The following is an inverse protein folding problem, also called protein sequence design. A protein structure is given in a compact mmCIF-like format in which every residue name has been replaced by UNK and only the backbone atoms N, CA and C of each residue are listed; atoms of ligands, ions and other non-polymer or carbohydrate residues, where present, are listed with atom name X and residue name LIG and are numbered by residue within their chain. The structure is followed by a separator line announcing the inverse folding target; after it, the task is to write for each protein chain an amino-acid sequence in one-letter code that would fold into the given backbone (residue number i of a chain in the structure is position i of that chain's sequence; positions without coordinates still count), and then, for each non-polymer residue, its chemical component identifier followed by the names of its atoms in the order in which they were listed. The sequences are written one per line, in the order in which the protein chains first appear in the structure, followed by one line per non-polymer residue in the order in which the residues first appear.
data_IF_212313124447
#
_entry.id   IF_212313124447
#
_cell.length_a   1.000
_cell.length_b   1.000
_cell.length_c   1.000
_cell.angle_alpha   90.00
_cell.angle_beta   90.00
_cell.angle_gamma   90.00
#
_symmetry.space_group_name_H-M   'P 1'
#
loop_
_entity.id
_entity.type
_entity.pdbx_description
1 polymer ?
#
# COMPACT_ATOMS: atom_id res chain seq x y z
N UNK A 1 60.79 5.13 9.79
CA UNK A 1 60.59 3.40 8.99
C UNK A 1 58.82 3.25 10.22
N UNK A 2 58.00 3.27 10.91
CA UNK A 2 56.99 3.09 9.78
C UNK A 2 56.04 4.34 10.85
N UNK A 3 55.16 4.96 9.66
CA UNK A 3 53.89 5.52 10.23
C UNK A 3 52.88 4.83 10.02
N UNK A 4 52.19 4.55 11.36
CA UNK A 4 51.03 3.97 11.73
C UNK A 4 50.12 5.10 11.82
N UNK A 5 49.84 5.63 10.52
CA UNK A 5 48.91 6.48 10.20
C UNK A 5 47.19 5.82 10.48
N UNK A 6 46.61 6.32 11.74
CA UNK A 6 45.14 5.62 12.21
C UNK A 6 44.79 5.43 11.07
N UNK A 7 44.96 3.27 11.36
CA UNK A 7 43.30 2.85 10.60
C UNK A 7 42.15 3.87 10.30
N UNK A 8 41.77 3.66 9.29
CA UNK A 8 41.01 5.02 8.71
C UNK A 8 39.33 4.09 9.23
N UNK A 9 39.37 4.75 10.40
CA UNK A 9 37.76 4.60 10.88
C UNK A 9 37.23 4.67 9.45
N UNK A 10 36.29 4.02 9.42
CA UNK A 10 35.02 4.35 8.14
C UNK A 10 34.33 5.72 8.73
N UNK A 11 34.38 7.09 8.17
CA UNK A 11 33.43 7.95 8.78
C UNK A 11 32.53 7.87 7.62
N UNK A 12 31.25 7.76 8.17
CA UNK A 12 30.29 7.88 6.95
C UNK A 12 30.39 9.40 6.79
N UNK A 13 30.09 9.59 5.62
CA UNK A 13 30.39 10.82 5.02
C UNK A 13 29.17 11.45 5.16
N UNK A 14 29.13 12.74 6.35
CA UNK A 14 27.95 13.64 6.41
C UNK A 14 27.28 13.83 5.03
N UNK A 15 25.95 13.78 5.03
CA UNK A 15 24.92 14.08 3.77
C UNK A 15 25.70 13.51 2.55
N UNK A 16 25.74 11.89 2.87
CA UNK A 16 25.55 11.31 0.94
C UNK A 16 24.29 11.34 0.86
N UNK A 17 24.01 12.56 -0.48
CA UNK A 17 22.46 11.91 -0.68
C UNK A 17 22.20 10.86 -1.36
N UNK A 18 23.02 10.27 -1.30
CA UNK A 18 22.60 8.47 -2.11
C UNK A 18 21.29 7.92 -1.22
N UNK A 19 21.05 8.27 -0.20
CA UNK A 19 20.17 7.57 0.73
C UNK A 19 19.00 8.18 0.71
N UNK A 20 18.84 9.41 0.24
CA UNK A 20 17.16 10.42 -0.03
C UNK A 20 17.00 10.44 -1.74
N UNK A 21 16.57 9.22 -2.53
CA UNK A 21 16.30 9.40 -3.26
C UNK A 21 14.86 10.04 -3.37
N UNK A 22 14.64 10.88 -4.17
CA UNK A 22 13.06 11.72 -4.05
C UNK A 22 12.04 11.08 -4.33
N UNK A 23 11.78 9.21 -4.29
CA UNK A 23 10.98 8.54 -4.51
C UNK A 23 10.42 7.91 -2.72
N UNK A 24 11.11 8.51 -2.15
CA UNK A 24 10.63 7.97 -0.21
C UNK A 24 10.33 9.34 -0.45
N UNK A 25 9.07 8.41 0.88
CA UNK A 25 8.15 9.46 1.14
C UNK A 25 8.52 10.43 2.62
N UNK A 26 8.01 11.76 2.64
CA UNK A 26 8.30 12.70 3.81
C UNK A 26 8.19 12.41 5.11
N UNK A 27 7.06 11.60 5.10
CA UNK A 27 6.11 11.24 6.78
C UNK A 27 6.20 9.97 6.50
N UNK A 28 6.29 9.36 7.94
CA UNK A 28 5.62 8.01 8.33
C UNK A 28 4.58 8.05 7.83
N UNK A 29 4.49 6.48 7.17
CA UNK A 29 3.22 6.29 6.92
C UNK A 29 2.17 5.60 7.85
N UNK A 30 0.72 6.17 7.91
CA UNK A 30 0.23 6.23 9.22
C UNK A 30 -1.09 4.79 8.34
N UNK A 31 -1.29 3.56 8.16
CA UNK A 31 -2.02 2.71 6.96
C UNK A 31 -3.49 2.73 7.94
N UNK A 32 -4.54 3.16 7.35
CA UNK A 32 -5.92 2.44 7.66
C UNK A 32 -6.57 1.84 6.71
N UNK A 33 -6.98 0.55 6.83
CA UNK A 33 -7.53 -0.39 6.04
C UNK A 33 -9.16 -0.02 5.35
N UNK A 34 -8.99 -0.07 3.85
CA UNK A 34 -9.85 0.48 3.14
C UNK A 34 -10.25 -0.72 2.20
N UNK A 35 -11.49 -0.81 1.40
CA UNK A 35 -11.76 -0.96 0.03
C UNK A 35 -11.22 -0.19 -1.72
N UNK A 36 -10.61 -0.96 -1.94
CA UNK A 36 -10.29 0.17 -3.38
C UNK A 36 -11.20 -0.96 -4.37
N UNK A 37 -11.34 -0.34 -5.52
CA UNK A 37 -12.46 -0.12 -6.76
C UNK A 37 -11.85 0.08 -8.06
N UNK A 38 -11.60 -0.93 -8.90
CA UNK A 38 -10.82 -0.63 -10.05
C UNK A 38 -10.81 -1.20 -11.00
N UNK A 39 -10.73 -0.97 -12.19
CA UNK A 39 -10.39 -1.81 -13.66
C UNK A 39 -8.75 -2.65 -13.66
N UNK A 40 -8.86 -3.91 -14.12
CA UNK A 40 -7.41 -4.16 -14.64
C UNK A 40 -7.48 -3.71 -16.51
N UNK A 41 -6.43 -2.53 -16.76
CA UNK A 41 -6.05 -2.31 -17.94
C UNK A 41 -7.73 -1.88 -18.66
N UNK A 42 -7.67 -2.46 -19.95
CA UNK A 42 -8.85 -1.89 -20.73
C UNK A 42 -10.30 -2.81 -20.60
N UNK A 43 -10.25 -3.76 -19.66
CA UNK A 43 -11.11 -4.19 -18.82
C UNK A 43 -12.37 -2.73 -18.83
N UNK A 44 -13.59 -3.79 -19.13
CA UNK A 44 -15.05 -2.97 -18.39
C UNK A 44 -15.13 -4.03 -17.10
N UNK A 45 -13.95 -4.86 -16.18
CA UNK A 45 -14.11 -5.49 -15.41
C UNK A 45 -14.25 -4.90 -13.87
N UNK A 46 -14.97 -4.25 -12.88
CA UNK A 46 -14.69 -3.69 -11.71
C UNK A 46 -14.13 -4.70 -10.85
N UNK A 47 -13.09 -4.53 -10.48
CA UNK A 47 -12.52 -6.05 -9.32
C UNK A 47 -12.69 -4.70 -7.92
N UNK A 48 -13.06 -5.65 -6.98
CA UNK A 48 -13.12 -5.24 -5.69
C UNK A 48 -11.75 -5.53 -5.16
N UNK A 49 -10.88 -4.93 -3.68
CA UNK A 49 -10.04 -5.38 -2.97
C UNK A 49 -9.60 -4.85 -1.43
N UNK A 50 -9.73 -5.61 -1.13
CA UNK A 50 -9.22 -5.26 0.25
C UNK A 50 -7.29 -4.95 0.62
N UNK A 51 -7.88 -3.42 0.89
CA UNK A 51 -6.13 -2.72 0.70
C UNK A 51 -6.53 -1.65 2.25
N UNK A 52 -4.92 -0.95 2.31
CA UNK A 52 -4.65 -0.16 3.08
C UNK A 52 -4.36 1.02 2.37
N UNK A 53 -4.78 2.02 2.93
CA UNK A 53 -4.23 3.26 2.56
C UNK A 53 -3.61 4.35 3.24
N UNK A 54 -2.36 4.70 3.21
CA UNK A 54 -1.62 5.79 3.79
C UNK A 54 -2.73 7.74 4.52
N UNK A 55 -3.07 7.53 5.74
CA UNK A 55 -3.96 8.35 5.55
C UNK A 55 -3.74 9.72 5.30
N UNK A 56 -2.56 9.95 5.07
CA UNK A 56 -1.78 11.61 5.24
C UNK A 56 -1.57 11.87 3.54
N UNK A 57 -0.73 10.87 2.67
CA UNK A 57 -0.77 10.60 1.49
C UNK A 57 -1.19 10.07 0.32
N UNK A 58 -2.25 9.13 0.79
CA UNK A 58 -2.97 8.16 0.11
C UNK A 58 -2.10 6.78 -0.77
N UNK A 59 -1.37 6.90 -0.26
CA UNK A 59 -0.51 5.78 -0.67
C UNK A 59 -0.85 4.44 -0.55
N UNK A 60 -1.00 3.61 -1.18
CA UNK A 60 -1.90 2.26 -1.14
C UNK A 60 -0.84 1.51 -0.88
N UNK A 61 -1.26 0.21 0.70
CA UNK A 61 -0.40 -0.95 0.92
C UNK A 61 -1.61 -1.75 0.89
N UNK A 62 -0.74 -3.06 1.19
CA UNK A 62 -1.83 -4.82 1.23
C UNK A 62 -2.19 -4.67 2.35
N UNK A 63 -3.20 -5.49 2.54
CA UNK A 63 -4.06 -5.92 2.83
C UNK A 63 -2.89 -5.70 4.63
N UNK A 64 -4.03 -5.36 5.61
CA UNK A 64 -3.25 -5.39 6.88
C UNK A 64 -3.78 -6.13 7.99
N UNK A 65 -5.34 -6.35 8.17
CA UNK A 65 -6.45 -6.96 8.60
C UNK A 65 -6.13 -8.66 8.10
N UNK A 66 -5.41 -9.28 8.38
CA UNK A 66 -5.21 -10.91 8.01
C UNK A 66 -7.37 -12.00 8.53
N UNK A 67 -8.00 -11.30 8.76
CA UNK A 67 -9.27 -12.13 9.11
C UNK A 67 -10.16 -11.79 7.78
N UNK A 68 -9.74 -10.54 7.62
CA UNK A 68 -10.63 -10.16 6.24
C UNK A 68 -10.01 -10.67 4.88
N UNK A 69 -10.53 -11.41 4.27
CA UNK A 69 -10.15 -12.36 2.72
C UNK A 69 -11.19 -11.79 1.79
N UNK A 70 -10.71 -11.78 0.25
CA UNK A 70 -11.41 -11.76 -1.05
C UNK A 70 -11.56 -13.47 -1.55
N UNK A 71 -11.21 -14.28 -0.75
CA UNK A 71 -11.46 -15.69 -0.85
C UNK A 71 -11.87 -16.72 0.40
N UNK A 72 -13.02 -17.34 -0.24
CA UNK A 72 -13.50 -18.20 0.44
C UNK A 72 -12.38 -19.76 0.43
N UNK A 73 -12.16 -20.20 1.36
CA UNK A 73 -11.15 -21.81 1.74
C UNK A 73 -12.75 -22.86 1.22
N UNK A 74 -12.83 -23.22 0.12
CA UNK A 74 -13.65 -24.06 0.32
C UNK A 74 -13.07 -25.25 0.64
N UNK A 75 -11.96 -26.02 0.47
CA UNK A 75 -10.99 -26.80 0.84
C UNK A 75 -9.88 -26.65 1.48
N UNK A 76 -8.83 -27.52 1.65
CA UNK A 76 -7.58 -27.28 2.53
C UNK A 76 -6.94 -26.56 1.03
N UNK A 77 -7.11 -27.14 0.10
CA UNK A 77 -6.29 -26.58 -1.27
C UNK A 77 -7.41 -26.11 -2.29
N UNK A 78 -8.59 -25.60 -2.20
CA UNK A 78 -9.52 -24.95 -3.24
C UNK A 78 -9.85 -23.37 -2.27
N UNK A 79 -9.20 -22.73 -3.18
CA UNK A 79 -9.84 -21.21 -2.99
C UNK A 79 -10.90 -20.68 -4.08
N UNK A 80 -11.64 -20.10 -4.04
CA UNK A 80 -12.75 -19.39 -4.17
C UNK A 80 -12.86 -18.30 -4.14
N UNK A 81 -12.47 -17.55 -5.03
CA UNK A 81 -12.72 -15.32 -5.07
C UNK A 81 -13.93 -15.31 -4.81
N UNK A 82 -14.80 -14.69 -3.47
CA UNK A 82 -15.80 -13.80 -2.89
C UNK A 82 -16.63 -13.18 -3.77
N UNK A 83 -17.44 -13.25 -4.21
CA UNK A 83 -17.96 -12.12 -5.05
C UNK A 83 -18.15 -10.58 -4.71
N UNK A 84 -17.89 -9.65 -5.68
CA UNK A 84 -17.73 -8.29 -5.10
C UNK A 84 -18.93 -7.91 -4.26
N UNK A 85 -19.79 -8.31 -4.37
CA UNK A 85 -21.41 -8.17 -3.47
C UNK A 85 -20.83 -8.30 -1.87
N UNK A 86 -20.44 -9.68 -1.84
CA UNK A 86 -20.34 -10.23 -0.87
C UNK A 86 -18.95 -9.85 0.12
N UNK A 87 -17.82 -9.59 -0.52
CA UNK A 87 -16.82 -8.39 -0.20
C UNK A 87 -17.19 -7.51 0.44
N UNK A 88 -18.18 -6.61 -0.44
CA UNK A 88 -18.92 -5.32 0.03
C UNK A 88 -19.25 -5.45 1.42
N UNK A 89 -20.80 -6.04 1.41
CA UNK A 89 -21.11 -6.74 2.55
C UNK A 89 -20.19 -6.85 3.81
N UNK A 90 -19.72 -7.71 3.94
CA UNK A 90 -18.82 -8.30 4.80
C UNK A 90 -17.65 -6.73 5.10
N UNK A 91 -17.73 -6.11 4.56
CA UNK A 91 -16.65 -4.86 4.91
C UNK A 91 -17.30 -3.17 4.63
N UNK A 92 -18.77 -3.74 5.19
CA UNK A 92 -19.38 -1.95 4.93
C UNK A 92 -18.98 -1.16 6.17
N UNK A 93 -18.19 -1.38 7.07
CA UNK A 93 -17.54 -0.84 7.74
C UNK A 93 -16.38 -0.11 7.21
N UNK A 94 -15.29 -0.12 5.93
CA UNK A 94 -14.50 0.40 5.58
C UNK A 94 -14.89 1.28 4.45
N UNK A 95 -13.89 2.55 4.12
CA UNK A 95 -13.91 3.09 3.02
C UNK A 95 -13.71 2.94 1.86
N UNK A 96 -14.17 3.00 1.15
CA UNK A 96 -14.45 2.74 0.18
C UNK A 96 -14.22 3.81 -1.39
N UNK A 97 -12.73 3.50 -2.22
CA UNK A 97 -11.98 4.34 -3.36
C UNK A 97 -12.26 3.95 -4.53
N UNK A 98 -12.68 4.40 -5.01
CA UNK A 98 -12.41 4.29 -6.56
C UNK A 98 -11.49 5.09 -7.08
N UNK A 99 -10.29 4.00 -7.36
CA UNK A 99 -8.65 4.71 -8.42
C UNK A 99 -9.27 4.03 -9.87
N UNK A 100 -10.03 3.70 -10.38
CA UNK A 100 -10.19 3.86 -12.36
C UNK A 100 -9.35 2.67 -12.03
N UNK A 101 -7.74 2.46 -12.11
CA UNK A 101 -7.27 1.75 -12.53
C UNK A 101 -6.26 1.09 -11.39
N UNK A 102 -7.05 -0.37 -11.04
CA UNK A 102 -6.45 -0.87 -9.85
C UNK A 102 -4.36 -1.22 -9.80
N UNK A 103 -4.07 -0.69 -11.01
CA UNK A 103 -2.12 -0.47 -11.03
C UNK A 103 -1.95 1.10 -10.09
N UNK A 104 -2.71 1.66 -9.98
CA UNK A 104 -3.02 3.32 -9.23
C UNK A 104 -1.67 2.88 -7.51
N UNK A 105 -0.95 3.79 -7.58
CA UNK A 105 0.07 4.14 -6.18
C UNK A 105 -0.57 4.31 -5.22
N UNK A 106 -1.80 5.31 -5.47
CA UNK A 106 -2.64 6.24 -4.50
C UNK A 106 -3.76 6.75 -4.15
N UNK A 107 -4.70 6.41 -3.48
CA UNK A 107 -5.85 6.77 -3.56
C UNK A 107 -6.31 8.44 -3.46
N UNK A 108 -7.29 8.88 -4.38
CA UNK A 108 -7.47 10.12 -4.40
C UNK A 108 -8.43 10.59 -3.13
N UNK A 109 -7.36 11.10 -2.17
CA UNK A 109 -7.89 12.20 -0.83
C UNK A 109 -8.56 13.34 -1.50
N UNK A 110 -9.41 13.47 -0.92
CA UNK A 110 -10.04 14.80 -0.71
C UNK A 110 -9.17 15.42 0.13
N UNK A 111 -8.16 16.15 -0.56
CA UNK A 111 -7.81 17.79 0.56
C UNK A 111 -8.59 18.61 0.33
N UNK A 112 -10.07 18.92 0.89
CA UNK A 112 -10.68 19.85 1.44
C UNK A 112 -9.73 20.87 1.96
N UNK A 113 -8.69 21.22 1.42
CA UNK A 113 -7.53 22.41 2.23
C UNK A 113 -8.80 23.26 3.44
N UNK A 114 -8.20 23.50 4.84
CA UNK A 114 -9.32 24.00 5.67
C UNK A 114 -7.77 25.44 5.67
#
# INVERSE_FOLDING_TARGET
MITDDEVGKYKKKADSNISKSKAKSKHKHIYKSCLITGSFGNTNLQHVSIASYCTICGKIGGNIDPTRDVVEHVSDKHLRMLSKEKILEQNKDLEIFDIGNMFAKYVPLNKEEK
#
